data_IF_254353591618
#
_entry.id   IF_254353591618
#
_cell.length_a   1.000
_cell.length_b   1.000
_cell.length_c   1.000
_cell.angle_alpha   90.00
_cell.angle_beta   90.00
_cell.angle_gamma   90.00
#
_symmetry.space_group_name_H-M   'P 1'
#
loop_
_entity.id
_entity.type
_entity.pdbx_description
1 polymer ?
#
# COMPACT_ATOMS: atom_id res chain seq x y z
N UNK A 1 27.91 -3.30 23.41
CA UNK A 1 26.76 -2.76 23.65
C UNK A 1 26.69 -2.62 22.02
N UNK A 2 24.84 -3.25 21.56
CA UNK A 2 24.20 -3.34 20.74
C UNK A 2 23.54 -2.23 20.34
N UNK A 3 23.32 -1.37 19.98
CA UNK A 3 22.22 0.00 19.94
C UNK A 3 20.90 -0.95 18.48
N UNK A 4 20.22 -2.01 18.77
CA UNK A 4 19.23 -1.95 17.91
C UNK A 4 18.57 -0.89 17.23
N UNK A 5 19.03 -0.54 16.00
CA UNK A 5 18.49 0.39 15.26
C UNK A 5 16.91 0.08 15.77
N UNK A 6 16.03 0.79 15.78
CA UNK A 6 14.18 1.24 15.60
C UNK A 6 14.13 1.07 14.34
N UNK A 7 14.74 0.45 13.60
CA UNK A 7 14.50 0.42 11.76
C UNK A 7 14.11 -0.42 11.66
N UNK A 8 14.03 -1.84 12.20
CA UNK A 8 13.55 -2.91 11.73
C UNK A 8 12.25 -3.49 12.60
N UNK A 9 11.03 -2.41 11.76
CA UNK A 9 9.76 -3.45 11.87
C UNK A 9 9.74 -4.44 11.23
N UNK A 10 9.59 -5.26 11.18
CA UNK A 10 9.21 -7.16 10.74
C UNK A 10 9.14 -6.55 9.21
N UNK A 11 9.29 -6.87 7.87
CA UNK A 11 8.62 -6.67 6.63
C UNK A 11 6.99 -6.72 6.76
N UNK A 12 6.26 -7.57 7.55
CA UNK A 12 5.24 -7.93 7.89
C UNK A 12 4.63 -7.12 8.50
N UNK A 13 4.81 -6.89 9.76
CA UNK A 13 4.15 -5.23 10.47
C UNK A 13 3.93 -3.85 9.18
N UNK A 14 5.14 -3.08 8.64
CA UNK A 14 5.40 -2.24 7.39
C UNK A 14 4.23 -2.90 6.54
N UNK A 15 4.25 -3.81 5.95
CA UNK A 15 3.24 -4.67 5.28
C UNK A 15 1.31 -4.32 5.73
N UNK A 16 1.11 -4.64 7.12
CA UNK A 16 0.40 -4.76 7.18
C UNK A 16 -0.21 -3.25 7.35
N UNK A 17 0.76 -2.26 7.85
CA UNK A 17 0.38 -0.96 8.29
C UNK A 17 0.09 -0.25 6.47
N UNK A 18 0.80 -0.90 5.05
CA UNK A 18 0.35 -0.39 3.86
C UNK A 18 -0.67 -0.72 3.77
N UNK A 19 -1.20 -2.34 4.16
CA UNK A 19 -2.70 -2.34 3.69
C UNK A 19 -3.79 -1.91 4.45
N UNK A 20 -3.71 -1.93 5.34
CA UNK A 20 -4.50 -1.11 6.37
C UNK A 20 -4.64 0.23 5.69
N UNK A 21 -3.61 0.75 5.33
CA UNK A 21 -3.61 2.18 4.76
C UNK A 21 -4.44 2.49 3.75
N UNK A 22 -4.07 1.17 2.44
CA UNK A 22 -4.50 1.24 1.33
C UNK A 22 -6.22 1.25 1.33
N UNK A 23 -6.17 0.05 2.10
CA UNK A 23 -8.18 0.17 2.44
C UNK A 23 -8.60 1.46 3.08
N UNK A 24 -7.61 1.44 3.60
CA UNK A 24 -8.45 3.18 4.36
C UNK A 24 -9.23 3.91 3.12
N UNK A 25 -7.99 4.69 2.54
CA UNK A 25 -8.37 5.48 1.01
C UNK A 25 -8.99 5.17 0.43
N UNK A 26 -9.35 3.43 0.06
CA UNK A 26 -10.33 2.99 -0.98
C UNK A 26 -11.79 2.98 -0.39
N UNK A 27 -11.98 2.68 0.99
CA UNK A 27 -13.19 3.08 1.34
C UNK A 27 -13.61 4.18 1.62
N UNK A 28 -12.89 5.03 2.16
CA UNK A 28 -13.02 6.85 2.56
C UNK A 28 -13.40 7.44 1.21
N UNK A 29 -12.51 7.48 0.23
CA UNK A 29 -12.67 8.65 -0.84
C UNK A 29 -12.53 7.80 -2.46
N UNK A 30 -12.19 7.30 -2.61
CA UNK A 30 -12.44 5.88 -3.77
C UNK A 30 -10.97 5.15 -4.54
N UNK A 31 -11.20 4.33 -5.12
CA UNK A 31 -9.76 3.62 -5.78
C UNK A 31 -9.53 4.67 -6.07
N UNK A 32 -9.71 5.13 -7.20
CA UNK A 32 -8.95 5.92 -8.18
C UNK A 32 -8.06 7.37 -7.04
N UNK A 33 -8.58 7.68 -6.42
CA UNK A 33 -7.66 8.55 -4.83
C UNK A 33 -6.37 7.96 -4.71
N UNK A 34 -7.10 6.63 -4.27
CA UNK A 34 -5.73 5.53 -3.51
C UNK A 34 -4.38 5.34 -4.96
N UNK A 35 -5.19 5.39 -6.00
CA UNK A 35 -3.92 4.99 -6.99
C UNK A 35 -3.24 6.42 -7.15
N UNK A 36 -3.84 7.23 -7.52
CA UNK A 36 -3.40 8.57 -7.62
C UNK A 36 -2.57 9.08 -6.35
N UNK A 37 -3.10 9.02 -4.88
CA UNK A 37 -1.64 8.46 -3.95
C UNK A 37 -0.52 8.04 -4.51
N UNK A 38 -0.89 6.98 -4.40
CA UNK A 38 0.60 5.79 -5.46
C UNK A 38 0.66 6.50 -6.62
N UNK A 39 0.68 6.75 -7.61
CA UNK A 39 1.32 7.63 -8.52
C UNK A 39 2.06 8.98 -8.18
N UNK A 40 1.59 8.84 -7.88
CA UNK A 40 2.68 11.01 -6.93
C UNK A 40 3.82 9.86 -6.38
N UNK A 41 3.86 8.83 -5.41
CA UNK A 41 4.87 8.43 -4.43
C UNK A 41 5.61 7.51 -5.71
N UNK A 42 5.40 6.92 -6.43
CA UNK A 42 5.99 6.06 -7.14
C UNK A 42 7.60 5.98 -7.41
N UNK A 43 8.36 7.46 -7.29
CA UNK A 43 9.88 7.21 -7.40
C UNK A 43 10.54 6.88 -6.21
N UNK A 44 9.56 7.00 -4.49
CA UNK A 44 10.04 6.83 -3.45
C UNK A 44 9.70 5.43 -3.02
N UNK A 45 8.56 4.80 -4.30
CA UNK A 45 7.84 3.29 -3.72
C UNK A 45 9.03 2.03 -4.14
N UNK A 46 9.61 2.12 -3.11
CA UNK A 46 10.11 0.37 -2.95
C UNK A 46 10.08 0.02 -0.94
N UNK A 47 9.58 -0.47 -0.84
CA UNK A 47 9.11 -1.36 0.56
C UNK A 47 7.66 -2.12 0.86
N UNK A 48 8.03 -2.92 1.97
CA UNK A 48 6.85 -3.72 2.19
C UNK A 48 5.62 -2.73 2.51
N UNK A 49 5.49 -1.50 3.01
CA UNK A 49 4.43 -0.69 3.48
C UNK A 49 3.96 -0.48 1.94
N UNK A 50 4.29 -0.45 0.77
CA UNK A 50 3.73 -0.15 -0.65
C UNK A 50 3.59 -1.21 -1.30
N UNK A 51 4.64 -2.32 -1.12
CA UNK A 51 3.33 -3.81 -1.52
C UNK A 51 2.26 -3.61 -0.53
N UNK A 52 2.09 -3.87 0.17
CA UNK A 52 0.85 -3.41 1.39
C UNK A 52 -0.31 -2.41 0.79
N UNK A 53 0.20 -1.45 0.64
CA UNK A 53 -0.68 -0.48 -0.41
C UNK A 53 -1.52 -1.31 -1.21
N UNK A 54 -0.52 -1.21 -2.09
CA UNK A 54 -0.71 -1.97 -3.52
C UNK A 54 -1.70 -2.98 -3.37
N UNK A 55 -1.74 -4.38 -2.31
CA UNK A 55 -2.04 -5.39 -2.41
C UNK A 55 -3.64 -5.03 -2.13
N UNK A 56 -4.02 -4.21 -0.96
CA UNK A 56 -5.44 -3.25 -0.77
C UNK A 56 -6.25 -3.01 -1.72
N UNK A 57 -5.69 -2.15 -2.80
CA UNK A 57 -5.75 -1.74 -3.92
C UNK A 57 -6.10 -2.57 -4.50
N UNK A 58 -5.38 -3.87 -4.77
CA UNK A 58 -5.80 -4.92 -5.97
C UNK A 58 -7.27 -5.50 -5.04
N UNK A 59 -6.86 -6.07 -3.80
CA UNK A 59 -8.11 -7.01 -2.79
C UNK A 59 -9.65 -5.96 -2.99
N UNK A 60 -9.23 -4.50 -3.03
CA UNK A 60 -10.69 -3.62 -3.34
C UNK A 60 -11.10 -3.96 -5.14
N UNK A 61 -10.22 -3.74 -5.55
CA UNK A 61 -10.73 -3.83 -7.11
C UNK A 61 -11.06 -5.26 -7.19
N UNK A 62 -10.66 -6.23 -6.91
CA UNK A 62 -11.37 -7.57 -7.22
C UNK A 62 -12.49 -7.86 -6.50
N UNK A 63 -12.82 -7.00 -5.33
CA UNK A 63 -14.25 -7.50 -4.52
C UNK A 63 -15.25 -6.33 -4.89
N UNK A 64 -14.84 -5.83 -5.83
CA UNK A 64 -16.10 -4.54 -6.54
C UNK A 64 -16.04 -5.02 -8.16
N UNK A 65 -15.29 -5.74 -8.43
CA UNK A 65 -15.20 -6.31 -9.94
C UNK A 65 -14.52 -5.40 -10.93
N UNK A 66 -13.81 -4.78 -10.48
CA UNK A 66 -13.14 -3.68 -10.52
C UNK A 66 -11.81 -3.85 -11.82
N UNK A 67 -11.70 -3.44 -12.87
CA UNK A 67 -10.38 -3.82 -13.61
C UNK A 67 -9.43 -3.49 -12.53
N UNK A 68 -8.30 -4.33 -12.79
CA UNK A 68 -6.95 -4.56 -12.19
C UNK A 68 -5.83 -3.70 -13.21
N UNK A 69 -5.55 -2.25 -12.97
CA UNK A 69 -4.67 -1.71 -13.94
C UNK A 69 -3.63 -2.00 -12.94
N UNK A 70 -2.65 -2.31 -14.05
CA UNK A 70 -1.02 -2.53 -13.62
C UNK A 70 0.04 -1.36 -14.40
N UNK A 71 0.01 -0.28 -13.72
CA UNK A 71 1.04 1.01 -14.21
C UNK A 71 1.74 0.51 -14.72
N UNK A 72 2.16 1.04 -16.17
CA UNK A 72 3.26 0.18 -17.23
C UNK A 72 4.64 0.87 -16.50
#
# INVERSE_FOLDING_TARGET
MFYKRMDDAPPERDFALGYDAGRAMCLATSRESARAHQAVREAEQTGAFWEGWSWAVWDYEDANGLPHVTSA
#
